data_IF_473805693897
#
_entry.id   IF_473805693897
#
_cell.length_a   1.000
_cell.length_b   1.000
_cell.length_c   1.000
_cell.angle_alpha   90.00
_cell.angle_beta   90.00
_cell.angle_gamma   90.00
#
_symmetry.space_group_name_H-M   'P 1'
#
loop_
_entity.id
_entity.type
_entity.pdbx_description
1 polymer ?
#
# COMPACT_ATOMS: atom_id res chain seq x y z
N UNK A 1 2.48 15.52 -31.10
CA UNK A 1 1.13 15.12 -30.80
C UNK A 1 0.62 15.84 -29.67
N UNK A 2 -0.29 15.81 -29.28
CA UNK A 2 -0.88 16.11 -28.01
C UNK A 2 -2.40 15.19 -27.03
N UNK A 3 -1.65 14.81 -25.71
CA UNK A 3 -2.46 13.76 -24.94
C UNK A 3 -3.13 15.43 -24.42
N UNK A 4 -4.26 15.15 -24.94
CA UNK A 4 -5.45 16.57 -24.54
C UNK A 4 -6.71 15.81 -23.85
N UNK A 5 -6.62 14.40 -23.82
CA UNK A 5 -7.48 13.55 -22.71
C UNK A 5 -6.91 12.34 -22.19
N UNK A 6 -7.08 11.82 -20.89
CA UNK A 6 -7.69 10.26 -20.83
C UNK A 6 -8.96 10.06 -19.80
N UNK A 7 -9.19 8.52 -20.55
CA UNK A 7 -10.12 7.97 -20.18
C UNK A 7 -9.67 7.31 -18.96
N UNK A 8 -10.97 7.91 -18.02
CA UNK A 8 -10.93 7.56 -16.46
C UNK A 8 -11.25 6.02 -16.29
N UNK A 9 -11.65 5.22 -16.95
CA UNK A 9 -12.09 3.99 -17.40
C UNK A 9 -10.54 3.06 -17.00
N UNK A 10 -10.08 3.95 -18.62
CA UNK A 10 -8.78 3.02 -18.23
C UNK A 10 -7.57 3.91 -17.47
N UNK A 11 -8.12 4.44 -17.04
CA UNK A 11 -7.39 4.82 -15.83
C UNK A 11 -6.95 4.04 -14.30
N UNK A 12 -8.75 3.86 -14.30
CA UNK A 12 -8.81 3.13 -13.19
C UNK A 12 -8.36 1.98 -13.59
N UNK A 13 -8.11 1.19 -14.61
CA UNK A 13 -7.76 -0.32 -14.63
C UNK A 13 -6.16 -0.50 -14.41
N UNK A 14 -5.71 0.59 -15.29
CA UNK A 14 -4.07 0.85 -14.94
C UNK A 14 -3.92 0.90 -13.41
N UNK A 15 -3.81 1.91 -12.69
CA UNK A 15 -4.44 1.91 -11.44
C UNK A 15 -4.53 0.62 -10.44
N UNK A 16 -5.41 0.08 -10.78
CA UNK A 16 -5.78 -1.55 -9.82
C UNK A 16 -4.59 -2.34 -10.00
N UNK A 17 -3.98 -2.24 -11.33
CA UNK A 17 -2.95 -2.98 -11.34
C UNK A 17 -1.99 -2.69 -10.72
N UNK A 18 -1.58 -1.70 -10.59
CA UNK A 18 -0.54 -1.08 -9.97
C UNK A 18 -0.85 -1.14 -8.38
N UNK A 19 -1.81 -1.24 -7.97
CA UNK A 19 -2.09 -1.17 -6.74
C UNK A 19 -2.00 -2.47 -6.19
N UNK A 20 -2.50 -3.95 -6.87
CA UNK A 20 -2.50 -5.02 -6.85
C UNK A 20 -0.57 -5.44 -6.28
N UNK A 21 -0.01 -4.91 -6.88
CA UNK A 21 1.51 -4.64 -6.99
C UNK A 21 2.05 -4.40 -5.04
N UNK A 22 1.20 -3.07 -5.87
CA UNK A 22 2.01 -2.72 -4.08
C UNK A 22 1.33 -3.08 -2.81
N UNK A 23 0.03 -3.95 -3.10
CA UNK A 23 -0.72 -4.57 -2.10
C UNK A 23 0.11 -5.84 -1.71
N UNK A 24 0.73 -6.30 -3.17
CA UNK A 24 1.56 -7.67 -2.40
C UNK A 24 2.49 -7.36 -2.11
N UNK A 25 3.26 -6.30 -2.29
CA UNK A 25 4.64 -5.68 -1.56
C UNK A 25 4.25 -5.63 -0.17
N UNK A 26 3.32 -4.90 -0.30
CA UNK A 26 3.04 -4.40 1.42
C UNK A 26 2.77 -5.79 2.61
N UNK A 27 2.42 -6.55 2.02
CA UNK A 27 2.14 -8.12 2.10
C UNK A 27 3.37 -8.83 2.31
N UNK A 28 4.05 -8.99 1.50
CA UNK A 28 5.61 -8.96 1.67
C UNK A 28 6.71 -8.78 2.69
N UNK A 29 6.77 -7.34 2.69
CA UNK A 29 7.21 -6.47 3.48
C UNK A 29 7.14 -6.58 4.72
N UNK A 30 5.34 -6.73 5.14
CA UNK A 30 5.23 -7.30 6.89
C UNK A 30 5.91 -8.57 6.49
N UNK A 31 5.90 -9.65 5.94
CA UNK A 31 6.07 -11.00 6.79
C UNK A 31 8.05 -10.72 6.72
N UNK A 32 8.29 -10.15 5.80
CA UNK A 32 9.93 -9.71 5.71
C UNK A 32 10.71 -9.05 7.19
N UNK A 33 9.92 -8.37 7.45
CA UNK A 33 9.80 -7.63 8.69
C UNK A 33 9.63 -8.25 10.13
N UNK A 34 8.79 -9.01 10.06
CA UNK A 34 8.24 -9.35 11.20
C UNK A 34 9.42 -11.12 11.52
N UNK A 35 9.86 -11.58 10.25
CA UNK A 35 11.10 -12.23 10.30
C UNK A 35 12.43 -11.77 10.91
N UNK A 36 12.63 -10.71 10.16
CA UNK A 36 14.18 -9.92 10.77
C UNK A 36 13.60 -9.41 12.77
N UNK A 37 12.90 -9.67 12.94
CA UNK A 37 12.17 -9.33 14.65
C UNK A 37 12.25 -9.85 15.18
N UNK A 38 11.97 -11.23 15.03
CA UNK A 38 11.65 -12.33 15.43
C UNK A 38 12.99 -13.48 15.51
N UNK A 39 14.05 -12.97 14.37
CA UNK A 39 15.28 -13.35 14.67
C UNK A 39 16.35 -12.46 15.16
N UNK A 40 15.99 -11.52 15.51
CA UNK A 40 16.52 -10.52 16.21
C UNK A 40 16.13 -10.70 18.24
N UNK A 41 15.46 -11.69 18.18
CA UNK A 41 14.97 -11.84 19.65
C UNK A 41 13.95 -11.26 20.55
N UNK A 42 13.63 -9.74 18.97
CA UNK A 42 12.79 -8.84 19.73
C UNK A 42 11.43 -9.00 20.48
N UNK A 43 10.48 -9.73 19.65
CA UNK A 43 9.81 -10.23 20.50
C UNK A 43 9.78 -10.75 21.80
N UNK A 44 10.84 -11.62 22.29
CA UNK A 44 11.41 -12.43 23.19
C UNK A 44 11.63 -11.47 24.47
N UNK A 45 12.28 -10.46 24.09
CA UNK A 45 13.14 -9.58 25.04
C UNK A 45 11.85 -8.65 25.45
N UNK A 46 10.70 -8.43 25.32
CA UNK A 46 9.72 -7.65 25.04
C UNK A 46 8.77 -8.61 26.08
N UNK A 47 8.59 -9.66 25.78
CA UNK A 47 7.76 -10.61 26.22
C UNK A 47 8.52 -10.75 28.15
N UNK A 48 9.87 -10.82 28.06
CA UNK A 48 10.41 -10.89 29.49
C UNK A 48 10.48 -9.85 30.61
N UNK A 49 10.38 -8.57 29.93
CA UNK A 49 10.44 -7.03 30.60
C UNK A 49 8.62 -7.15 30.86
N UNK A 50 7.94 -7.71 29.88
CA UNK A 50 6.27 -7.29 30.26
C UNK A 50 6.19 -8.15 31.56
N UNK A 51 6.10 -9.79 31.55
CA UNK A 51 6.14 -10.62 32.82
C UNK A 51 6.70 -10.33 33.89
N UNK A 52 7.99 -9.21 33.42
CA UNK A 52 9.26 -9.05 35.21
C UNK A 52 7.97 -7.71 35.83
N UNK A 53 7.37 -6.83 35.03
CA UNK A 53 6.02 -6.14 35.07
C UNK A 53 4.69 -6.14 35.42
N UNK A 54 4.64 -7.94 35.38
CA UNK A 54 3.28 -8.45 36.00
C UNK A 54 1.91 -7.65 35.08
N UNK A 55 2.59 -7.40 33.91
CA UNK A 55 1.29 -6.74 33.15
C UNK A 55 0.61 -7.35 32.65
N UNK A 56 -0.83 -8.57 33.13
CA UNK A 56 -1.50 -9.27 32.29
C UNK A 56 -2.31 -8.16 31.07
N UNK A 57 -2.78 -7.32 30.76
CA UNK A 57 -3.03 -6.70 29.59
C UNK A 57 -2.48 -6.32 28.27
N UNK A 58 -0.76 -5.90 29.30
CA UNK A 58 0.33 -5.74 28.14
C UNK A 58 0.72 -7.48 27.46
N UNK A 59 0.99 -8.22 28.00
CA UNK A 59 0.86 -9.84 27.70
C UNK A 59 -0.38 -9.96 26.65
N UNK A 60 -1.43 -9.42 27.11
CA UNK A 60 -2.74 -9.69 25.85
C UNK A 60 -2.28 -8.77 24.65
N UNK A 61 -1.52 -7.85 24.45
CA UNK A 61 -1.60 -7.26 23.67
C UNK A 61 -0.44 -7.43 22.89
N UNK A 62 0.61 -8.27 23.71
CA UNK A 62 1.46 -9.08 22.71
C UNK A 62 0.82 -10.10 21.76
N UNK A 63 -0.51 -10.89 21.57
CA UNK A 63 -0.87 -11.66 21.01
C UNK A 63 -0.89 -11.00 19.64
N UNK A 64 -1.12 -9.35 19.48
CA UNK A 64 -1.39 -9.10 18.15
C UNK A 64 -0.50 -9.04 17.27
N UNK A 65 0.90 -9.20 18.20
CA UNK A 65 2.18 -9.33 17.19
C UNK A 65 2.50 -10.64 16.58
N UNK A 66 2.04 -11.11 16.70
CA UNK A 66 1.77 -13.07 16.57
C UNK A 66 1.97 -12.83 14.95
N UNK A 67 2.75 -13.54 14.33
CA UNK A 67 3.01 -13.39 13.14
C UNK A 67 1.32 -13.78 12.03
N UNK A 68 0.58 -15.03 12.45
CA UNK A 68 -0.49 -15.03 11.92
C UNK A 68 -1.69 -13.87 12.07
N UNK A 69 -1.27 -12.52 13.24
CA UNK A 69 -2.21 -10.94 13.12
C UNK A 69 -1.51 -10.42 11.90
N UNK A 70 0.01 -10.24 12.68
CA UNK A 70 0.64 -9.37 11.86
C UNK A 70 0.16 -9.59 10.26
N UNK A 71 0.31 -10.91 9.62
CA UNK A 71 0.23 -11.19 8.51
C UNK A 71 -1.39 -10.50 7.92
N UNK A 72 -2.13 -11.28 8.61
CA UNK A 72 -3.45 -10.96 8.23
C UNK A 72 -4.30 -9.06 8.30
N UNK A 73 -3.62 -8.37 9.43
CA UNK A 73 -3.88 -6.90 9.57
C UNK A 73 -3.17 -6.28 8.13
N UNK A 74 -1.73 -6.35 8.18
CA UNK A 74 -1.30 -6.38 6.55
C UNK A 74 -2.11 -6.58 5.29
N UNK A 75 -2.77 -7.95 5.17
CA UNK A 75 -3.75 -8.09 4.01
C UNK A 75 -5.14 -7.33 4.39
N UNK A 76 -5.43 -6.65 5.28
CA UNK A 76 -6.50 -5.93 5.67
C UNK A 76 -6.13 -4.54 4.70
N UNK A 77 -4.69 -4.06 5.47
CA UNK A 77 -3.80 -2.99 4.95
C UNK A 77 -3.92 -2.86 2.97
N UNK A 78 -3.23 -4.09 2.80
CA UNK A 78 -3.00 -4.05 0.98
C UNK A 78 -4.61 -3.74 0.19
N UNK A 79 -5.59 -4.57 0.99
CA UNK A 79 -6.97 -4.05 0.43
C UNK A 79 -7.23 -2.98 0.52
N UNK A 80 -7.07 -2.17 1.54
CA UNK A 80 -7.77 -0.52 1.69
C UNK A 80 -6.76 0.24 0.76
N UNK A 81 -5.31 -0.17 0.40
CA UNK A 81 -4.02 0.45 -0.42
C UNK A 81 -5.06 0.09 -2.18
N UNK A 82 -5.37 -1.06 -2.09
CA UNK A 82 -6.05 -1.11 -3.81
C UNK A 82 -7.09 -0.44 -3.75
N UNK A 83 -8.13 -0.45 -3.06
CA UNK A 83 -9.27 0.58 -3.11
C UNK A 83 -8.66 2.27 -3.44
N UNK A 84 -7.91 2.54 -2.04
CA UNK A 84 -7.31 4.37 -2.22
C UNK A 84 -6.82 4.36 -3.35
N UNK A 85 -5.94 3.47 -4.45
CA UNK A 85 -4.91 4.22 -5.11
C UNK A 85 -5.97 3.58 -6.77
N UNK A 86 -6.33 2.56 -6.70
CA UNK A 86 -7.72 2.74 -7.99
C UNK A 86 -8.18 4.07 -8.11
N UNK A 87 -8.91 4.34 -7.16
CA UNK A 87 -10.28 5.49 -6.97
C UNK A 87 -8.85 6.77 -7.57
N UNK A 88 -8.13 7.11 -6.82
CA UNK A 88 -6.82 8.01 -6.71
C UNK A 88 -6.64 7.99 -8.32
N UNK A 89 -6.23 6.96 -9.16
CA UNK A 89 -6.34 7.17 -10.41
C UNK A 89 -7.64 7.25 -11.41
N UNK A 90 -8.64 6.68 -10.76
CA UNK A 90 -9.66 7.68 -11.96
C UNK A 90 -10.07 9.21 -11.61
N UNK A 91 -9.45 9.81 -10.24
CA UNK A 91 -9.67 11.45 -10.06
C UNK A 91 -8.39 11.79 -10.58
N UNK A 92 -6.92 11.31 -10.47
CA UNK A 92 -6.05 12.11 -11.11
C UNK A 92 -6.29 11.99 -12.81
N UNK A 93 -7.27 10.82 -13.64
CA UNK A 93 -7.45 11.23 -14.95
C UNK A 93 -8.93 12.23 -15.20
N UNK A 94 -9.57 12.22 -14.20
CA UNK A 94 -10.76 13.67 -14.18
C UNK A 94 -10.13 15.15 -14.27
N UNK A 95 -8.60 15.09 -13.12
CA UNK A 95 -8.07 16.46 -12.77
C UNK A 95 -7.37 17.13 -14.14
N UNK A 96 -6.82 15.60 -14.47
CA UNK A 96 -5.55 15.76 -15.99
C UNK A 96 -6.66 16.63 -16.68
N UNK A 97 -7.78 15.67 -17.08
CA UNK A 97 -8.94 16.21 -18.40
C UNK A 97 -9.73 17.47 -17.82
N UNK A 98 -9.60 18.25 -16.94
CA UNK A 98 -10.09 19.69 -17.23
C UNK A 98 -8.55 20.69 -16.69
N UNK A 99 -7.49 20.20 -16.37
CA UNK A 99 -6.52 21.00 -16.50
C UNK A 99 -5.93 21.03 -17.97
N UNK A 100 -6.04 19.88 -18.67
CA UNK A 100 -6.06 19.91 -20.18
C UNK A 100 -6.71 20.66 -21.10
N UNK A 101 -8.26 20.68 -20.98
CA UNK A 101 -9.38 21.81 -21.71
C UNK A 101 -8.78 23.10 -21.22
N UNK A 102 -8.34 23.70 -20.41
CA UNK A 102 -7.83 25.05 -20.16
C UNK A 102 -6.06 25.46 -20.64
N UNK A 103 -5.57 24.20 -20.61
CA UNK A 103 -4.36 25.04 -20.55
C UNK A 103 -3.74 24.02 -22.12
N UNK A 104 -4.32 23.46 -23.08
CA UNK A 104 -4.20 22.48 -24.05
C UNK A 104 -3.46 20.82 -23.98
N UNK A 105 -3.31 20.37 -23.12
CA UNK A 105 -3.04 19.35 -22.96
C UNK A 105 -1.23 19.33 -22.68
N UNK A 106 -0.55 17.91 -22.84
CA UNK A 106 0.55 17.70 -22.66
C UNK A 106 1.35 17.32 -24.40
N UNK A 107 2.65 18.19 -24.60
CA UNK A 107 2.65 17.79 -25.82
C UNK A 107 3.97 16.53 -25.94
N UNK A 108 3.67 16.04 -27.06
CA UNK A 108 4.83 15.21 -26.76
C UNK A 108 4.77 14.95 -28.49
N UNK A 109 6.48 14.42 -28.42
CA UNK A 109 7.34 14.77 -29.70
C UNK A 109 7.46 13.08 -29.98
N UNK A 110 6.67 12.39 -30.89
CA UNK A 110 7.34 10.67 -31.01
C UNK A 110 8.75 11.08 -32.18
N UNK A 111 9.19 10.50 -31.46
CA UNK A 111 11.02 10.10 -32.64
C UNK A 111 9.68 8.68 -33.29
N UNK A 112 9.44 8.69 -34.34
CA UNK A 112 9.16 7.71 -35.42
C UNK A 112 10.80 6.60 -35.80
N UNK A 113 11.02 5.42 -35.31
CA UNK A 113 12.09 4.12 -35.94
C UNK A 113 11.26 3.93 -37.07
#
# INVERSE_FOLDING_TARGET
>A
MTISRIDPWSALKVSFLLAVGLGVMIVVSAVVLWMVFDAMNVFASIRDLLETLGSEPLLELMQYLEFGRVVSFSIIVAVIDIILFTFLGGIMALLYNLIAALVGGTHITITDE
#
